data_IF_982828495231
#
_entry.id   IF_982828495231
#
_cell.length_a   1.000
_cell.length_b   1.000
_cell.length_c   1.000
_cell.angle_alpha   90.00
_cell.angle_beta   90.00
_cell.angle_gamma   90.00
#
_symmetry.space_group_name_H-M   'P 1'
#
loop_
_entity.id
_entity.type
_entity.pdbx_description
1 polymer ?
#
# COMPACT_ATOMS: atom_id res chain seq x y z
N UNK A 1 4.20 12.41 -9.09
CA UNK A 1 4.53 11.88 -7.82
C UNK A 1 3.53 10.74 -7.87
N UNK A 2 3.53 9.47 -7.61
CA UNK A 2 2.70 8.22 -8.05
C UNK A 2 2.76 7.82 -6.54
N UNK A 3 1.42 6.79 -6.50
CA UNK A 3 1.36 5.88 -5.16
C UNK A 3 1.29 4.63 -6.26
N UNK A 4 1.91 3.54 -5.10
CA UNK A 4 2.09 2.13 -5.63
C UNK A 4 1.36 1.52 -4.07
N UNK A 5 0.43 0.05 -4.40
CA UNK A 5 -0.05 -0.63 -3.63
C UNK A 5 0.97 -1.68 -3.39
N UNK A 6 1.29 -2.49 -2.40
CA UNK A 6 1.88 -3.62 -2.23
C UNK A 6 1.00 -4.29 -1.29
N UNK A 7 0.36 -5.63 -1.76
CA UNK A 7 -0.74 -6.47 -0.50
C UNK A 7 -1.02 -7.58 -1.41
N UNK A 8 -1.04 -8.20 -0.52
CA UNK A 8 -1.31 -9.64 0.01
C UNK A 8 -3.33 -10.29 -0.62
N UNK A 9 -3.73 -9.03 -0.71
CA UNK A 9 -4.90 -9.33 -1.04
C UNK A 9 -5.91 -8.92 -2.85
N UNK A 10 -6.07 -9.76 -3.59
CA UNK A 10 -5.60 -9.19 -4.56
C UNK A 10 -7.38 -8.35 -4.98
N UNK A 11 -8.43 -8.30 -3.72
CA UNK A 11 -9.67 -7.32 -4.20
C UNK A 11 -9.07 -6.17 -4.05
N UNK A 12 -7.89 -5.77 -3.11
CA UNK A 12 -7.31 -4.85 -2.67
C UNK A 12 -6.69 -4.23 -4.12
N UNK A 13 -5.97 -5.14 -4.84
CA UNK A 13 -5.20 -4.73 -6.01
C UNK A 13 -6.34 -3.97 -6.97
N UNK A 14 -7.19 -4.70 -7.03
CA UNK A 14 -8.11 -4.29 -8.55
C UNK A 14 -8.80 -3.10 -7.74
N UNK A 15 -9.19 -2.65 -6.57
CA UNK A 15 -9.72 -1.62 -5.75
C UNK A 15 -8.99 -0.55 -6.24
N UNK A 16 -8.16 -0.44 -6.12
CA UNK A 16 -7.30 0.95 -5.95
C UNK A 16 -6.80 0.91 -7.51
N UNK A 17 -6.47 0.09 -8.09
CA UNK A 17 -6.40 -0.15 -9.67
C UNK A 17 -7.71 0.32 -10.73
N UNK A 18 -9.02 0.39 -10.35
CA UNK A 18 -9.80 1.35 -10.45
C UNK A 18 -9.49 2.57 -9.88
N UNK A 19 -8.90 3.39 -8.95
CA UNK A 19 -8.60 4.53 -8.89
C UNK A 19 -7.28 5.20 -9.43
N UNK A 20 -6.74 4.12 -10.29
CA UNK A 20 -5.55 4.95 -11.11
C UNK A 20 -4.50 4.53 -10.17
N UNK A 21 -4.40 3.07 -9.44
CA UNK A 21 -3.19 3.61 -8.57
C UNK A 21 -2.87 1.87 -8.84
N UNK A 22 -1.62 1.81 -9.29
CA UNK A 22 -0.57 0.74 -9.56
C UNK A 22 -0.28 -0.63 -8.18
N UNK A 23 -0.32 -1.41 -7.90
CA UNK A 23 -0.30 -2.61 -7.20
C UNK A 23 0.71 -3.69 -7.68
N UNK A 24 1.45 -4.40 -6.81
CA UNK A 24 1.85 -5.65 -7.14
C UNK A 24 0.86 -6.48 -5.85
N UNK A 25 0.93 -7.44 -6.04
CA UNK A 25 0.47 -8.90 -5.15
C UNK A 25 1.41 -9.34 -4.93
N UNK A 26 1.48 -9.36 -3.41
CA UNK A 26 2.91 -10.38 -3.06
C UNK A 26 2.24 -11.41 -2.97
N UNK A 27 3.35 -12.79 -3.39
CA UNK A 27 3.43 -14.20 -3.65
C UNK A 27 3.70 -14.76 -2.44
N UNK A 28 3.02 -16.08 -2.80
CA UNK A 28 3.90 -16.66 -1.39
C UNK A 28 5.53 -16.57 -1.72
N UNK A 29 6.12 -16.59 -0.13
CA UNK A 29 8.01 -17.03 -0.72
C UNK A 29 8.59 -15.72 -0.75
N UNK A 30 7.59 -14.58 -1.36
CA UNK A 30 8.39 -13.36 -1.71
C UNK A 30 8.48 -12.28 -0.07
N UNK A 31 9.79 -11.92 -0.15
CA UNK A 31 9.92 -10.81 1.26
C UNK A 31 9.19 -9.51 0.40
N UNK A 32 8.09 -8.96 1.63
CA UNK A 32 7.74 -7.98 1.52
C UNK A 32 8.70 -6.47 1.35
N UNK A 33 9.94 -6.73 2.03
CA UNK A 33 10.69 -5.97 2.42
C UNK A 33 11.79 -6.06 0.72
N UNK A 34 12.09 -6.94 0.36
CA UNK A 34 12.61 -6.62 -1.29
C UNK A 34 11.45 -5.91 -1.85
N UNK A 35 10.28 -6.36 -2.15
CA UNK A 35 9.69 -5.96 -3.14
C UNK A 35 9.38 -3.99 -2.49
N UNK A 36 9.31 -4.30 -1.40
CA UNK A 36 9.79 -2.22 -1.19
C UNK A 36 10.49 -1.33 -1.69
N UNK A 37 12.03 -2.50 -1.26
CA UNK A 37 13.25 -1.77 -2.07
C UNK A 37 13.38 -1.87 -3.42
N UNK A 38 12.50 -2.75 -4.21
CA UNK A 38 12.48 -2.61 -5.60
C UNK A 38 11.32 -1.33 -6.10
N UNK A 39 10.56 -1.20 -5.25
CA UNK A 39 9.67 -0.28 -5.44
C UNK A 39 10.33 1.01 -5.46
N UNK A 40 10.64 1.26 -4.42
CA UNK A 40 11.71 2.54 -4.35
C UNK A 40 12.38 2.91 -5.33
N UNK A 41 12.73 2.06 -6.35
CA UNK A 41 14.00 2.17 -7.05
C UNK A 41 13.26 3.15 -8.11
N UNK A 42 12.08 3.19 -7.71
CA UNK A 42 11.11 4.15 -8.92
C UNK A 42 11.34 5.29 -8.28
N UNK A 43 11.41 6.47 -8.45
CA UNK A 43 11.54 7.82 -8.34
C UNK A 43 10.44 8.68 -8.33
N UNK A 44 9.44 7.73 -9.35
CA UNK A 44 8.14 8.51 -9.15
C UNK A 44 7.35 8.25 -8.46
N UNK A 45 7.89 7.27 -7.70
CA UNK A 45 6.75 6.63 -6.38
C UNK A 45 6.88 7.81 -5.15
N UNK A 46 6.16 8.40 -5.01
CA UNK A 46 6.21 9.34 -3.64
C UNK A 46 5.45 8.15 -2.14
N UNK A 47 4.41 7.42 -2.68
CA UNK A 47 4.00 7.21 -1.42
C UNK A 47 3.59 5.17 -1.98
N UNK A 48 3.67 4.72 -1.07
CA UNK A 48 3.80 3.11 -1.00
C UNK A 48 2.49 2.85 -0.01
N UNK A 49 1.42 2.40 -0.45
CA UNK A 49 0.80 1.92 0.29
C UNK A 49 0.75 0.14 0.90
N UNK A 50 0.49 0.03 1.70
CA UNK A 50 0.28 -1.77 2.18
C UNK A 50 -0.79 -1.87 3.29
N UNK A 51 -1.09 -3.35 3.04
CA UNK A 51 -2.23 -3.91 3.65
C UNK A 51 -2.05 -4.36 5.09
N UNK A 52 -2.35 -4.26 5.82
CA UNK A 52 -2.30 -4.80 7.56
C UNK A 52 -1.56 -6.18 7.54
N UNK A 53 -1.76 -7.22 6.77
CA UNK A 53 -0.28 -7.99 7.16
C UNK A 53 0.23 -7.74 6.38
N UNK A 54 1.08 -7.33 5.49
CA UNK A 54 1.98 -6.91 4.70
C UNK A 54 2.53 -5.83 5.57
N UNK A 55 2.04 -4.81 6.72
CA UNK A 55 3.31 -4.52 7.49
C UNK A 55 3.40 -5.50 8.38
N UNK A 56 2.50 -6.67 9.34
CA UNK A 56 2.80 -7.63 9.73
C UNK A 56 3.89 -8.29 9.34
N UNK A 57 3.75 -8.46 8.35
CA UNK A 57 5.27 -9.53 7.63
C UNK A 57 7.12 -8.25 7.36
N UNK A 58 6.63 -7.24 7.40
CA UNK A 58 7.32 -6.20 7.73
C UNK A 58 8.07 -5.93 9.07
N UNK A 59 7.52 -6.01 10.14
CA UNK A 59 7.24 -5.96 11.66
C UNK A 59 7.94 -4.78 11.99
N UNK A 60 9.71 -5.10 12.33
CA UNK A 60 10.20 -3.82 12.59
C UNK A 60 11.29 -2.97 11.57
N UNK A 61 10.88 -3.49 10.40
CA UNK A 61 11.70 -3.14 9.36
C UNK A 61 10.84 -2.13 8.66
N UNK A 62 9.52 -1.88 8.77
CA UNK A 62 8.83 -1.17 8.97
C UNK A 62 8.77 0.22 9.68
N UNK A 63 9.62 0.17 10.57
CA UNK A 63 10.04 1.46 11.41
C UNK A 63 11.03 1.51 10.80
N UNK A 64 11.90 1.30 10.54
CA UNK A 64 12.80 1.93 9.62
C UNK A 64 13.01 2.34 8.41
N UNK A 65 11.65 1.71 7.26
CA UNK A 65 11.38 2.42 6.41
C UNK A 65 10.41 3.91 6.62
N UNK A 66 9.98 3.64 7.57
CA UNK A 66 8.99 4.68 8.01
C UNK A 66 10.04 6.23 8.21
N UNK A 67 11.31 5.69 8.41
CA UNK A 67 12.24 6.91 9.17
C UNK A 67 12.77 7.86 7.67
N UNK A 68 12.62 6.83 6.11
CA UNK A 68 13.07 7.66 5.32
C UNK A 68 12.26 8.56 4.63
N UNK A 69 12.56 10.05 3.93
CA UNK A 69 12.40 11.19 3.64
C UNK A 69 10.83 10.28 2.48
N UNK A 70 10.73 9.52 1.50
CA UNK A 70 10.41 9.18 0.15
C UNK A 70 11.18 7.87 0.11
N UNK A 71 9.92 6.86 -0.33
CA UNK A 71 8.92 6.97 -0.67
C UNK A 71 8.32 6.76 1.17
N UNK A 72 7.42 7.77 1.04
CA UNK A 72 6.05 7.43 2.66
C UNK A 72 5.70 6.38 2.44
N UNK A 73 5.25 5.47 3.32
CA UNK A 73 4.52 4.21 3.79
C UNK A 73 3.70 4.35 4.34
N UNK A 74 2.38 4.29 3.93
CA UNK A 74 1.01 4.26 4.64
C UNK A 74 0.33 2.76 4.77
N UNK A 75 -0.01 2.50 5.69
CA UNK A 75 -0.81 1.00 5.61
C UNK A 75 -2.85 1.65 5.64
N UNK A 76 -2.80 0.43 4.79
CA UNK A 76 -4.65 0.99 4.41
C UNK A 76 -5.37 0.25 5.07
N UNK A 77 -6.61 -0.18 5.34
CA UNK A 77 -7.48 -1.03 5.39
C UNK A 77 -7.61 -1.98 4.22
N UNK A 78 -7.71 -3.54 5.04
CA UNK A 78 -7.85 -4.41 3.51
C UNK A 78 -9.33 -4.44 3.48
N UNK A 79 -9.30 -5.13 2.49
CA UNK A 79 -11.08 -4.98 1.74
C UNK A 79 -11.73 -6.68 2.53
N UNK A 80 -11.28 -6.87 3.61
CA UNK A 80 -11.97 -8.05 4.49
C UNK A 80 -12.97 -7.33 4.82
N UNK A 81 -13.99 -7.74 4.95
CA UNK A 81 -15.61 -7.45 4.77
C UNK A 81 -15.84 -7.48 6.31
N UNK A 82 -15.53 -8.25 7.06
CA UNK A 82 -15.07 -8.40 8.86
C UNK A 82 -14.88 -7.57 9.33
N UNK A 83 -13.91 -6.38 8.46
CA UNK A 83 -12.81 -5.40 9.11
C UNK A 83 -13.61 -3.75 8.58
N UNK A 84 -14.02 -4.06 7.59
CA UNK A 84 -14.36 -2.77 6.89
C UNK A 84 -15.34 -2.97 6.09
N UNK A 85 -16.21 -2.12 5.50
CA UNK A 85 -17.04 -2.07 4.50
C UNK A 85 -16.36 -1.47 3.00
N UNK A 86 -16.56 -2.57 2.19
CA UNK A 86 -16.01 -1.98 0.79
C UNK A 86 -15.36 -0.51 0.06
N UNK A 87 -16.49 0.18 0.92
CA UNK A 87 -16.14 1.68 0.96
C UNK A 87 -15.24 2.78 1.63
N UNK A 88 -14.56 1.69 2.60
CA UNK A 88 -13.86 2.18 3.51
C UNK A 88 -11.91 2.38 2.80
N UNK A 89 -12.07 1.79 1.60
CA UNK A 89 -11.00 1.70 0.82
C UNK A 89 -10.86 2.74 0.27
N UNK A 90 -12.16 3.00 -0.53
CA UNK A 90 -12.29 4.45 -1.43
C UNK A 90 -11.85 5.82 -0.84
N UNK A 91 -12.74 5.54 0.87
CA UNK A 91 -12.75 6.80 1.51
C UNK A 91 -11.01 7.09 1.98
N UNK A 92 -10.06 6.02 2.05
CA UNK A 92 -8.77 6.13 2.53
C UNK A 92 -8.57 6.52 1.31
N UNK A 93 -8.08 6.53 0.36
CA UNK A 93 -8.05 6.74 -0.66
C UNK A 93 -7.77 8.38 -0.98
N UNK A 94 -9.15 9.03 -1.05
CA UNK A 94 -9.68 10.82 -0.72
C UNK A 94 -8.84 11.31 0.26
N UNK A 95 -9.34 10.40 1.84
CA UNK A 95 -8.09 11.09 2.49
C UNK A 95 -7.29 11.35 2.28
N UNK A 96 -6.10 10.22 1.93
CA UNK A 96 -4.91 10.03 1.56
C UNK A 96 -4.12 11.55 0.39
N UNK A 97 -5.01 11.38 -0.39
CA UNK A 97 -4.74 11.78 -1.32
C UNK A 97 -5.01 13.54 -1.58
N UNK A 98 -5.44 14.10 -0.47
CA UNK A 98 -6.23 15.24 0.01
C UNK A 98 -6.89 16.04 -1.15
N UNK A 99 -8.17 15.10 -1.60
CA UNK A 99 -8.75 15.66 -2.51
C UNK A 99 -10.01 15.80 -2.33
N UNK A 100 -9.76 17.25 -2.85
CA UNK A 100 -10.63 18.03 -2.29
C UNK A 100 -12.06 18.58 -3.03
N UNK A 101 -12.69 17.75 -3.19
CA UNK A 101 -13.25 17.23 -4.55
C UNK A 101 -14.89 17.37 -3.88
#
# INVERSE_FOLDING_TARGET
MKFYLLSDDPDSIVGLRLAGIQGKLLQNGESALEQIQKISEDKDIGMILITPNISKLLGSSLTELKKKNLPLISEIPDSNPQNTSSDNVTDYIRSAVGIKI
#
